data_IF_478903280991
#
_entry.id   IF_478903280991
#
_cell.length_a   1.000
_cell.length_b   1.000
_cell.length_c   1.000
_cell.angle_alpha   90.00
_cell.angle_beta   90.00
_cell.angle_gamma   90.00
#
_symmetry.space_group_name_H-M   'P 1'
#
loop_
_entity.id
_entity.type
_entity.pdbx_description
1 polymer ?
#
# COMPACT_ATOMS: atom_id res chain seq x y z
N UNK A 1 14.45 2.55 -11.00
CA UNK A 1 13.08 2.77 -10.84
C UNK A 1 12.57 2.25 -9.73
N UNK A 2 13.44 2.71 -8.61
CA UNK A 2 13.26 2.06 -7.55
C UNK A 2 12.68 3.21 -6.01
N UNK A 3 12.42 4.50 -6.83
CA UNK A 3 11.68 5.38 -5.63
C UNK A 3 10.12 5.36 -5.85
N UNK A 4 9.42 5.25 -6.76
CA UNK A 4 8.10 5.44 -6.73
C UNK A 4 7.40 5.13 -5.54
N UNK A 5 7.45 3.81 -4.58
CA UNK A 5 7.03 3.88 -3.38
C UNK A 5 7.47 4.97 -2.00
N UNK A 6 8.77 5.52 -2.57
CA UNK A 6 9.14 6.42 -1.24
C UNK A 6 8.21 7.46 -1.09
N UNK A 7 7.71 8.18 -1.89
CA UNK A 7 6.64 9.35 -1.78
C UNK A 7 5.97 9.08 -1.06
N UNK A 8 4.90 7.78 -0.56
CA UNK A 8 4.13 7.31 -0.13
C UNK A 8 4.78 6.62 1.61
N UNK A 9 6.08 6.51 1.47
CA UNK A 9 6.42 6.48 2.95
C UNK A 9 6.08 7.37 4.44
N UNK A 10 5.34 6.77 5.17
CA UNK A 10 4.51 7.55 6.18
C UNK A 10 3.63 8.33 5.72
N UNK A 11 3.05 7.81 4.77
CA UNK A 11 1.47 8.20 4.45
C UNK A 11 0.46 7.71 4.73
N UNK A 12 -0.65 7.34 4.94
CA UNK A 12 -2.08 6.77 4.73
C UNK A 12 -2.33 6.20 3.26
N UNK A 13 -2.13 4.93 3.07
CA UNK A 13 -2.16 4.69 1.67
C UNK A 13 -3.31 3.29 1.46
N UNK A 14 -3.70 3.49 -0.07
CA UNK A 14 -4.22 2.29 0.31
C UNK A 14 -3.47 1.07 -1.28
N UNK A 15 -3.54 0.47 -0.63
CA UNK A 15 -2.44 -0.44 -1.93
C UNK A 15 -3.50 -1.70 -2.49
N UNK A 16 -3.67 -1.27 -3.83
CA UNK A 16 -4.37 -2.51 -4.70
C UNK A 16 -3.42 -3.58 -4.80
N UNK A 17 -3.86 -4.93 -4.29
CA UNK A 17 -2.61 -6.13 -4.54
C UNK A 17 -3.16 -6.96 -5.31
N UNK A 18 -2.57 -7.61 -6.15
CA UNK A 18 -2.71 -8.97 -7.20
C UNK A 18 -2.58 -10.25 -6.58
N UNK A 19 -3.06 -10.61 -5.62
CA UNK A 19 -2.84 -12.49 -5.45
C UNK A 19 -3.41 -13.53 -6.43
N UNK A 20 -3.09 -13.72 -7.56
CA UNK A 20 -3.74 -14.63 -8.91
C UNK A 20 -4.61 -13.48 -9.56
N UNK A 21 -5.88 -13.72 -9.90
CA UNK A 21 -6.75 -13.48 -10.26
C UNK A 21 -7.49 -12.34 -9.31
N UNK A 22 -7.34 -12.73 -8.32
CA UNK A 22 -8.19 -12.01 -6.67
C UNK A 22 -7.38 -10.36 -6.56
N UNK A 23 -7.83 -9.46 -7.06
CA UNK A 23 -7.57 -7.82 -6.10
C UNK A 23 -7.89 -8.06 -5.21
N UNK A 24 -7.39 -7.53 -4.36
CA UNK A 24 -6.78 -7.49 -2.35
C UNK A 24 -6.59 -5.99 -2.50
N UNK A 25 -7.95 -5.12 -1.94
CA UNK A 25 -7.49 -3.42 -1.62
C UNK A 25 -6.61 -3.71 0.17
N UNK A 26 -5.74 -3.11 0.29
CA UNK A 26 -4.92 -3.36 1.82
C UNK A 26 -5.04 -1.59 1.87
N UNK A 27 -5.47 -1.32 3.21
CA UNK A 27 -5.86 -0.19 4.07
C UNK A 27 -4.53 0.09 4.81
N UNK A 28 -3.37 1.52 5.18
CA UNK A 28 -3.03 1.25 6.18
C UNK A 28 -1.68 2.07 5.73
N UNK A 29 -0.35 2.00 6.42
CA UNK A 29 0.56 3.09 6.15
C UNK A 29 2.18 2.81 5.44
N UNK A 30 2.56 2.87 4.40
CA UNK A 30 3.78 2.27 4.14
C UNK A 30 4.43 3.10 5.25
N UNK A 31 5.42 1.68 5.46
CA UNK A 31 6.26 2.14 6.77
C UNK A 31 8.06 2.38 6.24
N UNK A 32 8.00 1.17 4.78
CA UNK A 32 9.36 1.43 4.32
C UNK A 32 9.05 0.72 2.47
N UNK A 33 10.07 1.50 1.65
CA UNK A 33 10.72 0.39 0.45
C UNK A 33 11.65 -0.31 1.13
N UNK A 34 11.55 -1.70 0.93
CA UNK A 34 12.49 -2.89 0.26
C UNK A 34 12.98 -2.88 -1.29
N UNK A 35 14.27 -3.67 -1.53
CA UNK A 35 14.39 -3.74 -3.29
C UNK A 35 12.90 -3.93 -3.56
N UNK A 36 12.90 -5.54 -3.29
CA UNK A 36 11.80 -5.73 -3.69
C UNK A 36 10.30 -6.27 -3.09
N UNK A 37 10.16 -5.02 -1.98
CA UNK A 37 9.36 -5.40 -1.44
C UNK A 37 8.62 -4.22 -0.51
N UNK A 38 7.56 -3.91 -0.40
CA UNK A 38 7.08 -2.77 0.28
C UNK A 38 6.52 -3.41 1.95
N UNK A 39 7.03 -2.90 3.03
CA UNK A 39 6.62 -2.93 4.15
C UNK A 39 5.59 -1.67 4.60
N UNK A 40 4.24 -2.31 4.83
CA UNK A 40 2.93 -1.43 5.17
C UNK A 40 2.27 -2.16 6.22
N UNK A 41 2.16 -1.15 7.38
CA UNK A 41 1.32 -1.32 8.55
C UNK A 41 -0.17 -0.92 8.45
N UNK A 42 -0.88 -2.05 8.80
CA UNK A 42 -2.30 -2.13 8.83
C UNK A 42 -3.03 -2.02 10.32
N UNK A 43 -3.60 -1.37 10.17
CA UNK A 43 -4.50 -1.05 11.43
C UNK A 43 -3.44 -0.99 12.35
N UNK A 44 -4.01 -1.47 13.77
CA UNK A 44 -2.84 -0.88 15.01
C UNK A 44 -1.86 -1.75 15.53
N UNK A 45 -1.36 -2.90 14.56
CA UNK A 45 -0.54 -3.73 14.80
C UNK A 45 0.47 -4.42 13.52
N UNK A 46 -0.53 -4.57 12.35
CA UNK A 46 -0.20 -5.40 11.31
C UNK A 46 0.86 -4.62 10.25
N UNK A 47 2.41 -5.28 10.70
CA UNK A 47 3.25 -4.70 9.46
C UNK A 47 3.28 -6.23 8.46
N UNK A 48 2.87 -6.10 7.33
CA UNK A 48 3.17 -6.95 5.98
C UNK A 48 4.07 -6.20 5.17
N UNK A 49 4.98 -7.50 5.04
CA UNK A 49 5.75 -7.15 3.76
C UNK A 49 5.24 -7.46 2.37
N UNK A 50 5.16 -6.62 1.27
CA UNK A 50 3.95 -7.48 0.11
C UNK A 50 5.47 -6.69 -0.95
N UNK A 51 5.00 -7.93 -1.94
CA UNK A 51 5.85 -7.62 -3.02
C UNK A 51 5.60 -7.02 -4.34
N UNK A 52 6.42 -5.93 -4.74
CA UNK A 52 5.75 -4.70 -5.56
C UNK A 52 4.96 -5.15 -6.74
N UNK A 53 6.12 -6.44 -7.21
CA UNK A 53 5.24 -7.36 -8.54
C UNK A 53 3.58 -7.77 -8.01
N UNK A 54 3.17 -7.70 -6.96
CA UNK A 54 1.93 -7.85 -6.51
C UNK A 54 1.59 -6.32 -6.49
N UNK A 55 1.90 -5.25 -6.53
CA UNK A 55 1.22 -4.33 -6.17
C UNK A 55 0.82 -3.41 -7.44
N UNK A 56 -0.83 -3.44 -7.47
CA UNK A 56 -0.97 -2.66 -8.76
C UNK A 56 -1.17 -1.45 -8.79
N UNK A 57 -1.42 -1.13 -7.95
CA UNK A 57 -1.38 0.54 -7.80
C UNK A 57 -1.75 0.76 -6.09
N UNK A 58 -0.68 1.87 -6.10
CA UNK A 58 -0.92 2.71 -4.52
C UNK A 58 -1.90 4.24 -4.58
N UNK A 59 -2.56 4.43 -3.84
CA UNK A 59 -3.96 5.25 -4.01
C UNK A 59 -3.86 5.81 -2.52
N UNK A 60 -3.64 7.41 -2.64
CA UNK A 60 -3.92 7.60 -1.41
C UNK A 60 -5.11 7.64 -0.58
N UNK A 61 -4.76 7.68 1.03
CA UNK A 61 -6.06 7.29 1.47
C UNK A 61 -7.08 8.20 1.90
N UNK A 62 -7.05 9.29 1.06
CA UNK A 62 -8.05 10.38 1.09
C UNK A 62 -9.27 9.38 1.30
N UNK A 63 -9.81 9.62 2.39
CA UNK A 63 -11.39 9.32 2.67
C UNK A 63 -12.32 10.64 1.96
N UNK A 64 -12.55 10.33 0.57
CA UNK A 64 -13.29 11.21 -0.07
C UNK A 64 -14.72 10.65 0.83
N UNK A 65 -15.06 11.80 1.85
CA UNK A 65 -16.65 11.52 2.64
C UNK A 65 -17.45 12.36 0.74
N UNK A 66 -18.04 11.32 0.31
CA UNK A 66 -18.90 11.24 -0.38
C UNK A 66 -19.44 12.24 0.39
N UNK A 67 -20.35 13.36 -0.66
CA UNK A 67 -21.18 14.11 0.18
C UNK A 67 -22.89 13.15 -0.46
N UNK A 68 -24.10 12.90 1.21
CA UNK A 68 -25.04 12.07 0.91
C UNK A 68 -25.96 12.87 -0.21
#
# INVERSE_FOLDING_TARGET
MDDTFKAWIGQPVLLQVALGEIKVPLRGKLLKDGGETVRMRIGEGWDVDIYKTMILAVEEDSMVLLPA
#
